data_IF_785123972625
#
_entry.id   IF_785123972625
#
_cell.length_a   1.000
_cell.length_b   1.000
_cell.length_c   1.000
_cell.angle_alpha   90.00
_cell.angle_beta   90.00
_cell.angle_gamma   90.00
#
_symmetry.space_group_name_H-M   'P 1'
#
loop_
_entity.id
_entity.type
_entity.pdbx_description
1 polymer ?
#
# COMPACT_ATOMS: atom_id res chain seq x y z
N UNK A 1 -19.41 -19.59 -24.81
CA UNK A 1 -18.21 -19.18 -24.87
C UNK A 1 -18.45 -19.65 -23.42
N UNK A 2 -17.57 -20.86 -23.86
CA UNK A 2 -17.21 -21.14 -21.82
C UNK A 2 -15.84 -20.30 -21.25
N UNK A 3 -16.41 -19.95 -20.24
CA UNK A 3 -15.85 -18.73 -19.76
C UNK A 3 -14.50 -19.16 -18.68
N UNK A 4 -13.18 -18.67 -19.27
CA UNK A 4 -11.58 -19.34 -18.67
C UNK A 4 -12.25 -19.36 -17.56
N UNK A 5 -10.85 -20.11 -16.55
CA UNK A 5 -10.88 -20.17 -15.34
C UNK A 5 -10.40 -18.13 -15.64
N UNK A 6 -10.52 -17.84 -14.30
CA UNK A 6 -9.76 -16.59 -13.55
C UNK A 6 -8.22 -16.46 -13.91
N UNK A 7 -8.15 -17.34 -13.45
CA UNK A 7 -6.51 -17.30 -13.67
C UNK A 7 -5.60 -17.67 -14.85
N UNK A 8 -6.78 -18.20 -16.19
CA UNK A 8 -5.92 -18.07 -17.22
C UNK A 8 -6.69 -17.15 -17.82
N UNK A 9 -7.31 -16.26 -17.54
CA UNK A 9 -8.21 -15.06 -17.88
C UNK A 9 -6.90 -14.06 -17.96
N UNK A 10 -6.47 -13.91 -16.21
CA UNK A 10 -5.34 -13.45 -15.50
C UNK A 10 -3.89 -13.13 -16.46
N UNK A 11 -4.00 -14.88 -16.77
CA UNK A 11 -2.33 -15.26 -17.62
C UNK A 11 -2.02 -14.11 -19.00
N UNK A 12 -3.90 -14.42 -19.95
CA UNK A 12 -3.69 -13.61 -21.05
C UNK A 12 -3.71 -12.42 -21.40
N UNK A 13 -4.27 -11.56 -20.00
CA UNK A 13 -4.15 -10.10 -20.10
C UNK A 13 -2.93 -9.94 -19.71
N UNK A 14 -2.22 -10.20 -18.87
CA UNK A 14 -0.70 -10.17 -18.38
C UNK A 14 -0.16 -9.92 -19.79
N UNK A 15 -0.34 -11.67 -20.31
CA UNK A 15 0.86 -11.54 -21.94
C UNK A 15 0.67 -10.70 -22.53
N UNK A 16 -0.73 -10.28 -23.12
CA UNK A 16 -1.28 -8.76 -24.10
C UNK A 16 -0.35 -7.63 -23.72
N UNK A 17 -0.96 -7.60 -22.52
CA UNK A 17 0.41 -6.47 -21.97
C UNK A 17 1.78 -6.24 -22.21
N UNK A 18 1.82 -7.18 -21.79
CA UNK A 18 3.53 -7.36 -21.78
C UNK A 18 3.89 -7.31 -23.63
N UNK A 19 2.91 -7.97 -24.29
CA UNK A 19 3.40 -7.75 -25.69
C UNK A 19 3.10 -6.40 -26.51
N UNK A 20 2.49 -5.46 -25.62
CA UNK A 20 2.55 -3.96 -26.08
C UNK A 20 3.39 -3.46 -25.51
N UNK A 21 4.44 -3.98 -24.74
CA UNK A 21 5.27 -3.46 -24.15
C UNK A 21 4.87 -2.56 -22.90
N UNK A 22 3.65 -3.10 -22.06
CA UNK A 22 3.54 -2.14 -20.20
C UNK A 22 4.34 -3.04 -19.40
N UNK A 23 4.94 -2.12 -18.43
CA UNK A 23 5.65 -2.46 -17.75
C UNK A 23 4.93 -2.97 -16.39
N UNK A 24 5.74 -3.70 -16.01
CA UNK A 24 4.84 -4.34 -14.46
C UNK A 24 3.80 -3.39 -13.61
N UNK A 25 4.68 -2.71 -13.60
CA UNK A 25 3.81 -1.65 -12.83
C UNK A 25 2.20 -1.21 -13.57
N UNK A 26 2.49 -0.41 -14.62
CA UNK A 26 1.22 -0.48 -15.18
C UNK A 26 0.42 -1.48 -15.65
N UNK A 27 0.76 -2.98 -15.24
CA UNK A 27 -0.20 -4.00 -15.25
C UNK A 27 -0.54 -4.23 -14.32
N UNK A 28 0.07 -3.86 -13.04
CA UNK A 28 -0.23 -4.22 -11.61
C UNK A 28 -1.19 -3.00 -10.92
N UNK A 29 -1.85 -1.68 -11.66
CA UNK A 29 -2.57 -0.63 -12.01
C UNK A 29 -3.81 -1.55 -12.59
N UNK A 30 -3.94 -2.16 -13.33
CA UNK A 30 -4.78 -2.56 -14.21
C UNK A 30 -5.35 -3.91 -13.66
N UNK A 31 -4.53 -4.46 -13.04
CA UNK A 31 -5.08 -5.83 -12.25
C UNK A 31 -5.72 -5.21 -10.47
N UNK A 32 -5.13 -3.97 -10.35
CA UNK A 32 -5.89 -3.58 -9.09
C UNK A 32 -7.26 -2.86 -10.10
N UNK A 33 -7.62 -2.11 -10.83
CA UNK A 33 -8.70 -2.03 -11.51
C UNK A 33 -9.51 -3.56 -11.40
N UNK A 34 -9.26 -4.01 -12.12
CA UNK A 34 -9.99 -4.96 -13.22
C UNK A 34 -10.57 -5.96 -11.94
N UNK A 35 -9.85 -6.80 -11.56
CA UNK A 35 -9.83 -7.87 -10.52
C UNK A 35 -10.38 -7.29 -8.70
N UNK A 36 -9.59 -6.22 -7.98
CA UNK A 36 -9.85 -5.18 -7.61
C UNK A 36 -8.71 -5.82 -6.23
N UNK A 37 -8.12 -6.27 -6.61
CA UNK A 37 -6.34 -6.64 -5.79
C UNK A 37 -5.84 -5.50 -5.44
N UNK A 38 -5.18 -5.41 -4.12
CA UNK A 38 -4.84 -4.52 -3.32
C UNK A 38 -3.45 -4.24 -3.98
N UNK A 39 -2.39 -3.12 -4.31
CA UNK A 39 -1.71 -2.99 -4.83
C UNK A 39 -0.26 -4.36 -4.33
N UNK A 40 -0.40 -4.71 -3.51
CA UNK A 40 0.76 -5.85 -3.18
C UNK A 40 0.32 -7.20 -4.09
N UNK A 41 -0.94 -7.62 -3.70
CA UNK A 41 -1.22 -8.88 -4.58
C UNK A 41 -0.93 -8.43 -5.97
N UNK A 42 -1.19 -7.51 -6.64
CA UNK A 42 -1.18 -6.81 -7.70
C UNK A 42 -0.09 -7.06 -8.46
N UNK A 43 1.02 -6.24 -7.96
CA UNK A 43 2.26 -6.42 -8.72
C UNK A 43 3.29 -8.07 -8.42
N UNK A 44 2.23 -8.96 -7.69
CA UNK A 44 2.57 -10.63 -7.73
C UNK A 44 2.37 -10.82 -9.02
N UNK A 45 0.75 -10.66 -9.21
CA UNK A 45 0.06 -11.02 -10.18
C UNK A 45 0.30 -10.64 -11.76
N UNK A 46 0.92 -9.38 -11.60
CA UNK A 46 1.55 -8.61 -12.70
C UNK A 46 2.35 -9.73 -13.31
N UNK A 47 3.31 -10.23 -12.69
CA UNK A 47 5.00 -11.05 -12.49
C UNK A 47 4.13 -12.49 -13.30
N UNK A 48 3.22 -12.67 -12.91
CA UNK A 48 2.42 -14.03 -13.28
C UNK A 48 2.79 -14.87 -11.77
N UNK A 49 3.39 -14.61 -10.48
CA UNK A 49 3.95 -15.21 -9.83
C UNK A 49 2.41 -15.83 -8.90
N UNK A 50 2.79 -17.23 -8.50
CA UNK A 50 1.76 -17.38 -7.30
C UNK A 50 2.78 -17.39 -5.94
N UNK A 51 1.72 -17.20 -4.92
CA UNK A 51 2.28 -16.92 -3.79
C UNK A 51 3.56 -17.92 -3.17
N UNK A 52 3.53 -18.93 -3.42
CA UNK A 52 4.83 -19.63 -3.34
C UNK A 52 6.12 -19.28 -3.82
N UNK A 53 5.78 -18.80 -5.21
CA UNK A 53 7.03 -18.59 -6.12
C UNK A 53 7.36 -16.99 -5.58
N UNK A 54 6.34 -16.80 -5.29
CA UNK A 54 6.94 -15.01 -4.95
C UNK A 54 7.61 -14.90 -3.41
N UNK A 55 7.28 -15.67 -2.33
CA UNK A 55 7.31 -16.39 -1.08
C UNK A 55 9.23 -16.86 -1.63
N UNK A 56 9.43 -17.48 -2.27
CA UNK A 56 10.75 -17.93 -2.87
C UNK A 56 11.94 -17.11 -3.30
N UNK A 57 11.34 -15.96 -3.92
CA UNK A 57 11.93 -14.97 -4.80
C UNK A 57 12.09 -14.29 -3.66
N UNK A 58 11.62 -13.72 -2.44
CA UNK A 58 11.29 -12.69 -1.61
C UNK A 58 12.98 -13.69 -0.35
N UNK A 59 12.63 -14.83 -0.08
CA UNK A 59 13.48 -15.32 0.23
C UNK A 59 14.85 -15.73 -0.13
N UNK A 60 14.79 -15.73 -1.37
CA UNK A 60 16.43 -15.72 -2.52
C UNK A 60 16.81 -14.32 -2.08
N UNK A 61 15.95 -13.19 -2.38
CA UNK A 61 16.93 -12.00 -2.32
C UNK A 61 16.99 -11.77 -0.85
N UNK A 62 16.12 -11.64 -0.06
CA UNK A 62 16.58 -11.30 1.39
C UNK A 62 18.09 -12.28 2.23
N UNK A 63 18.07 -13.38 1.78
CA UNK A 63 19.34 -14.40 1.91
C UNK A 63 20.54 -13.43 1.19
N UNK A 64 20.49 -12.80 -0.10
CA UNK A 64 21.39 -12.09 -0.71
C UNK A 64 21.81 -10.70 -0.20
N UNK A 65 20.91 -10.22 0.52
CA UNK A 65 21.01 -8.98 0.69
C UNK A 65 21.32 -9.10 2.40
N UNK A 66 21.38 -9.82 2.52
CA UNK A 66 21.88 -10.19 4.34
C UNK A 66 21.20 -10.32 5.49
N UNK A 67 19.37 -10.40 4.87
CA UNK A 67 19.17 -9.94 5.83
C UNK A 67 17.80 -11.12 6.64
N UNK A 68 18.16 -12.35 6.04
CA UNK A 68 18.23 -13.95 6.84
C UNK A 68 18.74 -15.01 5.78
N UNK A 69 20.06 -14.73 5.85
CA UNK A 69 21.06 -15.54 5.33
C UNK A 69 21.28 -16.96 5.95
N UNK A 70 20.92 -17.13 6.87
CA UNK A 70 20.56 -18.61 7.43
C UNK A 70 19.27 -19.44 7.34
N UNK A 71 18.11 -18.57 6.62
CA UNK A 71 16.29 -18.77 6.76
C UNK A 71 15.92 -19.49 7.64
N UNK A 72 16.59 -18.38 9.16
CA UNK A 72 16.02 -18.47 10.01
C UNK A 72 13.96 -18.62 10.21
N UNK A 73 13.95 -17.20 9.32
CA UNK A 73 12.62 -16.71 9.30
C UNK A 73 12.34 -16.59 7.81
N UNK A 74 11.62 -18.16 7.19
CA UNK A 74 11.31 -17.90 5.55
C UNK A 74 10.05 -17.05 5.51
N UNK A 75 9.69 -16.65 4.52
CA UNK A 75 8.64 -15.75 3.47
C UNK A 75 7.78 -17.25 3.41
N UNK A 76 6.59 -17.40 4.01
CA UNK A 76 5.81 -18.72 3.15
C UNK A 76 4.44 -17.92 2.71
N UNK A 77 4.09 -18.97 1.93
CA UNK A 77 2.74 -18.74 1.35
C UNK A 77 1.56 -17.46 1.74
N UNK A 78 1.24 -18.42 3.23
CA UNK A 78 0.22 -18.12 3.87
C UNK A 78 0.98 -16.58 4.41
N UNK A 79 2.10 -16.70 4.95
CA UNK A 79 2.45 -15.31 5.80
C UNK A 79 2.62 -14.48 4.71
N UNK A 80 3.03 -14.10 3.05
CA UNK A 80 2.40 -13.29 2.29
C UNK A 80 1.47 -13.18 1.88
N UNK A 81 0.43 -14.15 1.70
CA UNK A 81 -0.87 -14.07 1.74
C UNK A 81 -1.57 -13.13 3.07
N UNK A 82 -1.20 -13.31 3.95
CA UNK A 82 -1.83 -11.94 5.39
C UNK A 82 -1.16 -10.94 4.92
N UNK A 83 -0.19 -11.06 4.49
CA UNK A 83 0.71 -9.57 4.13
C UNK A 83 -0.09 -8.78 3.13
N UNK A 84 -0.28 -9.16 1.81
CA UNK A 84 -1.01 -8.77 0.47
C UNK A 84 -2.71 -8.38 0.82
N UNK A 85 -2.94 -8.86 2.14
CA UNK A 85 -4.20 -8.48 2.42
C UNK A 85 -4.20 -7.57 3.67
N UNK A 86 -3.19 -7.23 4.64
CA UNK A 86 -3.88 -5.99 5.42
C UNK A 86 -4.00 -4.78 4.76
N UNK A 87 -4.86 -4.05 5.61
CA UNK A 87 -5.51 -4.34 6.85
C UNK A 87 -7.02 -5.01 6.87
N UNK A 88 -7.19 -6.28 6.04
CA UNK A 88 -8.79 -6.78 6.30
C UNK A 88 -8.47 -7.01 7.41
N UNK A 89 -10.20 -7.48 8.38
CA UNK A 89 -10.22 -7.50 9.72
C UNK A 89 -9.61 -9.01 10.15
N UNK A 90 -9.66 -9.75 8.83
CA UNK A 90 -8.70 -11.22 9.55
C UNK A 90 -7.05 -11.47 9.62
N UNK A 91 -6.58 -10.12 9.00
CA UNK A 91 -4.96 -10.22 8.46
C UNK A 91 -4.77 -9.40 9.71
N UNK A 92 -3.85 -10.59 10.55
CA UNK A 92 -3.22 -9.85 11.47
C UNK A 92 -1.73 -8.74 11.60
N UNK A 93 -1.38 -9.53 10.34
CA UNK A 93 -0.15 -9.42 10.36
C UNK A 93 0.45 -8.43 9.25
N UNK A 94 0.68 -7.00 10.29
CA UNK A 94 0.56 -5.72 10.03
C UNK A 94 2.41 -5.51 8.54
N UNK A 95 2.38 -4.78 7.80
CA UNK A 95 3.77 -4.82 6.72
C UNK A 95 4.66 -4.10 7.69
N UNK A 96 5.47 -4.26 7.84
CA UNK A 96 6.79 -3.14 8.51
C UNK A 96 7.08 -2.50 7.29
N UNK A 97 7.88 -0.86 7.27
CA UNK A 97 8.43 -0.12 6.46
C UNK A 97 9.70 -1.23 5.69
N UNK A 98 10.38 -2.25 6.78
CA UNK A 98 11.46 -3.20 6.11
C UNK A 98 10.87 -4.00 5.37
N UNK A 99 9.77 -4.81 6.00
CA UNK A 99 9.24 -5.93 5.03
C UNK A 99 8.61 -4.99 3.32
N UNK A 100 8.03 -4.19 2.94
CA UNK A 100 7.38 -3.21 2.29
C UNK A 100 8.48 -2.50 1.39
N UNK A 101 9.93 -2.14 1.80
CA UNK A 101 11.21 -2.35 1.14
C UNK A 101 11.82 -3.57 0.55
N UNK A 102 11.71 -4.78 1.55
CA UNK A 102 12.18 -6.06 0.65
C UNK A 102 10.93 -6.15 -0.37
N UNK A 103 9.82 -6.14 -0.41
CA UNK A 103 8.77 -6.43 -1.33
C UNK A 103 9.00 -5.54 -2.37
N UNK A 104 9.31 -4.27 -1.99
CA UNK A 104 9.82 -3.41 -3.51
C UNK A 104 10.40 -3.77 -4.17
N UNK A 105 11.89 -4.29 -3.95
CA UNK A 105 13.09 -4.34 -4.35
C UNK A 105 12.46 -5.97 -5.16
N UNK A 106 12.31 -6.77 -4.53
CA UNK A 106 11.43 -8.27 -5.20
C UNK A 106 10.57 -7.87 -6.26
N UNK A 107 9.74 -6.87 -6.12
CA UNK A 107 8.72 -6.12 -7.27
C UNK A 107 9.28 -5.13 -8.11
N UNK A 108 10.24 -5.23 -7.91
CA UNK A 108 11.08 -3.94 -8.87
C UNK A 108 10.00 -2.65 -8.89
N UNK A 109 9.73 -2.26 -7.69
CA UNK A 109 9.09 -1.16 -8.33
C UNK A 109 8.74 -0.01 -6.35
N UNK A 110 8.14 1.13 -6.32
CA UNK A 110 8.53 1.83 -5.23
C UNK A 110 7.56 1.23 -3.54
N UNK A 111 7.94 1.31 -2.70
CA UNK A 111 7.29 0.97 -1.54
C UNK A 111 6.12 2.02 -1.64
N UNK A 112 5.86 3.21 -2.02
CA UNK A 112 5.06 3.76 -2.33
C UNK A 112 3.72 3.54 -3.23
N UNK A 113 4.25 2.35 -4.10
CA UNK A 113 3.42 1.78 -4.93
C UNK A 113 2.65 0.67 -4.59
N UNK A 114 3.27 -0.10 -3.26
CA UNK A 114 2.88 -0.94 -2.64
C UNK A 114 1.89 -0.34 -1.66
N UNK A 115 1.26 0.50 -1.26
CA UNK A 115 0.43 0.87 -0.53
C UNK A 115 -0.88 1.99 -0.79
N UNK A 116 -1.87 1.46 -0.70
CA UNK A 116 -3.17 1.86 -0.81
C UNK A 116 -3.48 3.24 0.01
N UNK A 117 -4.56 3.18 -0.03
CA UNK A 117 -5.31 4.72 1.16
C UNK A 117 -5.57 4.05 2.24
N UNK A 118 -6.01 2.63 2.36
CA UNK A 118 -6.97 1.82 3.90
C UNK A 118 -5.11 1.68 4.23
N UNK A 119 -3.94 1.52 3.97
CA UNK A 119 -3.02 0.73 4.15
C UNK A 119 -2.47 2.27 4.99
N UNK A 120 -2.97 3.39 4.19
CA UNK A 120 -2.79 4.62 5.20
C UNK A 120 -3.24 4.99 6.43
N UNK A 121 -4.61 4.65 6.25
CA UNK A 121 -5.49 5.20 7.46
C UNK A 121 -5.00 4.02 8.42
N UNK A 122 -4.76 2.95 8.30
CA UNK A 122 -4.27 1.86 9.30
C UNK A 122 -3.37 1.74 9.84
N UNK A 123 -2.13 2.47 9.07
CA UNK A 123 -0.43 2.16 9.26
C UNK A 123 -0.30 3.04 10.56
N UNK A 124 0.31 2.87 11.46
CA UNK A 124 0.87 3.75 12.60
C UNK A 124 1.82 4.82 12.01
N UNK A 125 1.55 5.86 12.88
CA UNK A 125 2.55 7.04 12.23
C UNK A 125 4.16 7.25 12.37
N UNK A 126 4.54 6.24 12.95
CA UNK A 126 5.76 5.71 12.81
C UNK A 126 6.16 5.06 12.15
N UNK A 127 5.66 4.24 11.43
CA UNK A 127 5.52 3.49 10.05
C UNK A 127 5.60 4.34 8.77
N UNK A 128 4.49 5.10 9.11
CA UNK A 128 4.37 6.19 7.91
C UNK A 128 4.91 7.08 7.78
N UNK A 129 5.82 7.61 9.02
CA UNK A 129 7.11 8.29 9.00
C UNK A 129 8.27 8.12 8.19
N UNK A 130 8.62 6.64 8.34
CA UNK A 130 10.00 5.66 7.43
C UNK A 130 9.11 6.03 6.30
N UNK A 131 8.19 5.32 5.94
CA UNK A 131 7.99 5.13 4.29
C UNK A 131 8.29 6.35 3.77
N UNK A 132 7.34 7.49 3.76
CA UNK A 132 7.60 8.85 3.73
C UNK A 132 9.01 9.56 2.99
N UNK A 133 10.00 9.02 3.95
CA UNK A 133 11.37 9.67 4.30
C UNK A 133 12.18 8.82 3.39
N UNK A 134 11.72 7.73 2.52
CA UNK A 134 12.44 6.97 2.00
C UNK A 134 12.34 7.32 0.13
N UNK A 135 13.02 7.89 -0.87
CA UNK A 135 12.84 8.55 -1.58
C UNK A 135 11.38 7.42 -2.82
N UNK A 136 11.48 8.18 -3.21
CA UNK A 136 10.83 7.05 -4.78
C UNK A 136 11.44 6.92 -5.55
N UNK A 137 11.86 5.65 -6.01
CA UNK A 137 13.09 5.22 -6.75
C UNK A 137 12.21 6.06 -8.03
N UNK A 138 13.16 6.66 -8.46
CA UNK A 138 12.72 7.75 -9.93
C UNK A 138 12.45 6.67 -11.07
N UNK A 139 11.33 6.41 -11.25
CA UNK A 139 11.22 5.64 -12.56
C UNK A 139 11.24 6.90 -13.46
N UNK A 140 12.63 7.19 -14.74
CA UNK A 140 12.13 8.14 -15.51
C UNK A 140 10.98 8.87 -15.81
N UNK A 141 11.05 9.46 -15.93
CA UNK A 141 9.28 10.43 -16.25
C UNK A 141 9.27 10.33 -17.51
N UNK A 142 9.77 9.35 -18.44
CA UNK A 142 9.94 9.27 -20.04
C UNK A 142 9.01 8.69 -20.27
N UNK A 143 8.19 8.44 -19.69
CA UNK A 143 6.72 8.26 -20.65
C UNK A 143 5.58 9.37 -19.71
N UNK A 144 5.84 10.49 -19.29
CA UNK A 144 4.45 11.29 -19.00
C UNK A 144 4.66 12.78 -20.15
N UNK A 145 4.56 12.49 -21.17
CA UNK A 145 4.69 13.44 -22.35
C UNK A 145 4.42 14.88 -21.68
N UNK A 146 5.65 15.56 -22.32
CA UNK A 146 5.87 17.04 -22.29
C UNK A 146 4.14 17.58 -23.26
N UNK A 147 2.96 17.54 -22.34
CA UNK A 147 1.97 18.40 -23.16
C UNK A 147 2.71 20.03 -23.26
N UNK A 148 2.64 20.64 -24.44
CA UNK A 148 2.99 21.64 -24.80
C UNK A 148 2.49 22.88 -24.32
N UNK A 149 2.95 23.63 -23.21
CA UNK A 149 2.30 24.41 -22.63
C UNK A 149 1.88 25.69 -23.50
N UNK A 150 0.73 25.63 -24.18
CA UNK A 150 0.05 26.45 -25.32
C UNK A 150 0.20 28.18 -24.30
N UNK A 151 0.94 28.62 -24.76
CA UNK A 151 0.84 30.07 -24.70
C UNK A 151 -0.32 30.61 -25.31
N UNK A 152 -0.82 31.20 -24.08
CA UNK A 152 -2.23 31.58 -24.48
C UNK A 152 -1.97 32.98 -24.77
N UNK A 153 -2.02 33.35 -26.20
CA UNK A 153 -2.15 34.57 -26.47
C UNK A 153 -3.41 35.60 -25.96
N UNK A 154 -2.93 36.76 -25.07
CA UNK A 154 -4.11 37.58 -24.18
C UNK A 154 -4.47 38.70 -25.91
N UNK A 155 -6.03 37.84 -26.33
CA UNK A 155 -6.48 38.56 -26.84
C UNK A 155 -7.06 40.13 -25.66
N UNK A 156 -6.72 40.84 -26.19
CA UNK A 156 -7.34 41.96 -25.56
C UNK A 156 -8.46 41.94 -25.88
N UNK A 157 -9.40 42.14 -24.56
CA UNK A 157 -11.03 43.21 -24.76
C UNK A 157 -10.84 44.06 -24.39
N UNK A 158 -10.93 45.30 -25.06
CA UNK A 158 -11.15 46.68 -24.37
C UNK A 158 -12.84 46.25 -24.20
N UNK A 159 -12.99 47.12 -22.78
CA UNK A 159 -14.23 47.70 -22.44
C UNK A 159 -15.38 48.98 -23.08
N UNK A 160 -16.12 48.66 -23.74
CA UNK A 160 -16.83 49.94 -24.28
C UNK A 160 -18.08 49.77 -23.35
N UNK A 161 -18.47 50.65 -22.13
CA UNK A 161 -19.81 50.85 -21.71
C UNK A 161 -20.65 50.83 -21.68
N UNK A 162 -21.88 51.32 -21.47
CA UNK A 162 -23.23 51.89 -21.25
C UNK A 162 -24.17 51.42 -20.76
N UNK A 163 -24.32 51.81 -19.19
CA UNK A 163 -25.62 52.24 -18.82
C UNK A 163 -26.67 50.75 -18.70
N UNK A 164 -27.52 51.24 -17.56
CA UNK A 164 -28.05 51.53 -16.25
C UNK A 164 -28.43 50.58 -15.07
N UNK A 165 -27.48 51.01 -13.99
CA UNK A 165 -28.92 51.32 -13.05
C UNK A 165 -29.88 50.39 -11.96
N UNK A 166 -30.45 50.21 -10.60
CA UNK A 166 -29.63 50.71 -9.66
C UNK A 166 -30.60 50.11 -8.69
N UNK A 167 -29.96 49.21 -7.69
CA UNK A 167 -30.38 49.15 -6.07
C UNK A 167 -29.94 48.85 -5.73
N UNK A 168 -29.73 49.61 -4.08
CA UNK A 168 -29.15 48.82 -2.90
C UNK A 168 -29.35 48.06 -1.93
N UNK A 169 -28.58 47.18 -1.62
CA UNK A 169 -27.61 47.15 -0.01
C UNK A 169 -28.89 47.19 0.84
N UNK A 170 -29.54 46.47 2.32
CA UNK A 170 -27.74 46.39 3.33
C UNK A 170 -27.40 44.43 3.59
N UNK A 171 -25.91 44.74 4.06
CA UNK A 171 -25.51 43.25 4.73
C UNK A 171 -26.23 43.54 5.85
N UNK A 172 -26.04 42.30 7.28
CA UNK A 172 -25.46 42.02 8.76
C UNK A 172 -25.24 41.02 8.57
N UNK A 173 -24.65 40.19 8.72
CA UNK A 173 -23.83 40.97 10.42
C UNK A 173 -24.11 39.78 11.05
N UNK A 174 -22.53 38.99 11.01
CA UNK A 174 -22.42 38.39 12.54
C UNK A 174 -22.76 36.71 12.71
N UNK A 175 -21.70 35.86 12.62
CA UNK A 175 -21.38 35.22 14.32
C UNK A 175 -20.24 34.02 13.79
N UNK A 176 -19.15 33.89 14.36
CA UNK A 176 -18.61 32.71 14.81
C UNK A 176 -18.76 32.18 16.01
N UNK A 177 -19.52 31.00 15.79
CA UNK A 177 -19.62 29.87 16.38
C UNK A 177 -18.57 29.07 17.35
N UNK A 178 -18.16 29.35 18.37
CA UNK A 178 -17.50 28.77 19.07
C UNK A 178 -17.97 27.84 20.04
N UNK A 179 -18.06 26.53 20.56
CA UNK A 179 -18.41 25.52 21.45
C UNK A 179 -17.65 24.58 21.51
N UNK A 180 -16.77 24.73 22.37
CA UNK A 180 -16.45 23.58 23.89
C UNK A 180 -17.39 22.23 23.49
N UNK A 181 -16.19 21.44 23.80
CA UNK A 181 -15.03 21.20 24.77
C UNK A 181 -15.99 19.84 25.20
N UNK A 182 -15.31 18.40 25.74
CA UNK A 182 -15.41 17.66 26.35
C UNK A 182 -14.14 17.04 26.27
N UNK A 183 -13.93 16.55 27.63
CA UNK A 183 -12.93 16.26 28.34
C UNK A 183 -13.06 14.46 28.41
N UNK A 184 -11.77 14.28 28.72
CA UNK A 184 -11.58 12.85 28.97
C UNK A 184 -12.15 11.58 29.64
N UNK A 185 -12.97 10.93 29.47
CA UNK A 185 -12.92 9.78 30.38
C UNK A 185 -11.89 8.93 31.06
N UNK A 186 -11.39 8.60 32.21
CA UNK A 186 -10.51 8.07 32.74
C UNK A 186 -10.64 6.52 32.52
N UNK A 187 -10.03 5.17 32.01
CA UNK A 187 -9.77 4.58 33.53
C UNK A 187 -10.60 3.49 33.02
N UNK A 188 -10.49 1.97 32.74
CA UNK A 188 -9.97 0.34 33.15
C UNK A 188 -9.35 -0.07 32.80
N UNK A 189 -8.83 -0.68 34.29
CA UNK A 189 -7.68 -1.54 34.25
C UNK A 189 -7.24 -3.03 33.93
N UNK A 190 -6.43 -3.26 33.15
CA UNK A 190 -6.05 -4.64 33.22
C UNK A 190 -6.19 -5.82 34.34
N UNK A 191 -6.81 -6.73 34.00
CA UNK A 191 -6.85 -7.91 35.25
C UNK A 191 -5.20 -8.57 34.70
N UNK A 192 -3.86 -8.47 35.17
CA UNK A 192 -2.78 -10.07 34.79
C UNK A 192 -3.08 -10.95 35.45
N UNK A 193 -3.52 -11.99 34.13
CA UNK A 193 -3.85 -13.27 35.10
C UNK A 193 -2.04 -13.91 35.34
N UNK A 194 -1.70 -14.23 36.13
CA UNK A 194 -0.64 -15.09 36.68
C UNK A 194 -0.83 -16.55 35.90
N UNK A 195 1.03 -16.63 35.26
CA UNK A 195 1.05 -17.73 34.87
C UNK A 195 1.35 -19.22 36.14
N UNK A 196 0.43 -20.10 35.70
CA UNK A 196 1.00 -21.43 36.46
C UNK A 196 2.90 -22.13 36.20
N UNK A 197 3.67 -21.93 37.19
CA UNK A 197 4.47 -22.79 36.85
C UNK A 197 5.07 -24.39 37.06
N UNK A 198 4.59 -24.43 36.22
CA UNK A 198 4.38 -26.44 36.17
C UNK A 198 5.95 -26.78 36.03
N UNK A 199 6.76 -26.93 37.24
CA UNK A 199 7.55 -28.28 37.54
C UNK A 199 8.03 -28.65 36.70
N UNK A 200 9.43 -28.71 36.72
CA UNK A 200 10.20 -29.77 36.07
C UNK A 200 10.35 -31.20 36.93
N UNK A 201 10.17 -32.75 36.26
CA UNK A 201 10.02 -33.39 36.83
C UNK A 201 11.49 -33.73 35.52
N UNK A 202 12.83 -33.75 36.23
CA UNK A 202 13.60 -35.33 37.14
C UNK A 202 14.30 -35.99 36.50
N UNK A 203 15.67 -35.54 36.66
CA UNK A 203 16.79 -36.20 35.78
C UNK A 203 17.12 -38.13 37.01
N UNK A 204 16.32 -39.06 36.00
CA UNK A 204 16.44 -40.12 36.70
C UNK A 204 17.84 -40.69 35.80
N UNK A 205 19.09 -40.82 36.27
CA UNK A 205 20.09 -41.63 36.36
C UNK A 205 19.32 -42.89 36.97
N UNK A 206 19.70 -44.01 36.25
CA UNK A 206 19.95 -45.49 36.75
C UNK A 206 20.83 -46.31 35.95
N UNK A 207 21.49 -46.43 36.42
CA UNK A 207 22.79 -47.69 35.94
C UNK A 207 22.26 -49.51 35.70
N UNK A 208 22.66 -49.57 34.67
CA UNK A 208 23.41 -50.72 34.37
C UNK A 208 23.40 -51.41 32.98
#
# INVERSE_FOLDING_TARGET
MSKLSRRVEQEELRARMRAVGMSHDEIAVEFARRYKLRPRAAHRHARGWTQTQAANHINTHAARVGLDPDGAAPMTGPKLSELENWPLPNNRRRPTPQILALLAEVYDTSIHGLIDLDDREQMPPADLLLITTIPERDVPASAIGSLPQAQSAGSEVTPMGGYAESAAVPARGVSLGRCRGAAPTAGRAVPVRERPVDRVPGRGRSSR
#
